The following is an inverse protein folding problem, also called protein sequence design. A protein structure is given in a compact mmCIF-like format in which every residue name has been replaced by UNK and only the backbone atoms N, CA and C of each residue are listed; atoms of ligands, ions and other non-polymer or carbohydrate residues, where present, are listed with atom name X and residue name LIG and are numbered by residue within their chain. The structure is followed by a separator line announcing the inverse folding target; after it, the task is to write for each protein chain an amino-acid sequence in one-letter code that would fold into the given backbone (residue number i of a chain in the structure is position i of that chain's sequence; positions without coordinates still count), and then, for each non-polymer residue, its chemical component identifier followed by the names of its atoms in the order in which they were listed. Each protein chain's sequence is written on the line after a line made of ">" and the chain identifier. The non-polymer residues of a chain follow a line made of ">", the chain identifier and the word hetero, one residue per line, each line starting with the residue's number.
data_IF_900547860654
#
_entry.id   IF_900547860654
#
_cell.length_a   1.000
_cell.length_b   1.000
_cell.length_c   1.000
_cell.angle_alpha   90.00
_cell.angle_beta   90.00
_cell.angle_gamma   90.00
#
_symmetry.space_group_name_H-M   'P 1'
#
loop_
_entity.id
_entity.type
_entity.pdbx_description
1 polymer ?
#
# COMPACT_ATOMS: atom_id res chain seq x y z
N UNK A 1 -4.41 11.84 25.27
CA UNK A 1 -5.39 12.10 24.22
C UNK A 1 -4.71 12.74 23.34
N UNK A 2 -4.77 11.47 22.24
CA UNK A 2 -4.86 11.90 20.74
C UNK A 2 -5.99 13.21 19.79
N UNK A 3 -5.70 14.21 20.29
CA UNK A 3 -7.25 14.76 19.98
C UNK A 3 -7.21 15.34 18.47
N UNK A 4 -6.80 14.25 17.57
CA UNK A 4 -6.50 14.87 15.53
C UNK A 4 -7.24 13.50 15.48
N UNK A 5 -7.67 12.78 15.82
CA UNK A 5 -7.47 11.13 15.08
C UNK A 5 -9.49 11.46 14.80
N UNK A 6 -9.42 11.13 13.05
CA UNK A 6 -10.30 11.07 12.43
C UNK A 6 -11.25 9.97 12.23
N UNK A 7 -10.22 8.85 12.25
CA UNK A 7 -10.64 7.13 12.48
C UNK A 7 -9.98 6.38 13.17
N UNK A 8 -10.24 5.90 14.25
CA UNK A 8 -10.04 4.97 14.93
C UNK A 8 -10.76 3.41 14.59
N UNK A 9 -9.76 2.51 14.85
CA UNK A 9 -10.15 1.02 14.83
C UNK A 9 -9.87 0.32 15.67
N UNK A 10 -9.42 -1.09 15.29
CA UNK A 10 -9.03 -2.19 16.84
C UNK A 10 -8.73 -3.52 15.72
N UNK A 11 -7.76 -3.94 16.24
CA UNK A 11 -7.37 -5.39 15.90
C UNK A 11 -8.69 -6.59 15.79
N UNK A 12 -8.38 -7.17 15.11
CA UNK A 12 -9.53 -8.51 14.91
C UNK A 12 -9.08 -9.71 14.60
N UNK A 13 -10.23 -10.49 15.16
CA UNK A 13 -9.46 -12.30 15.30
C UNK A 13 -10.45 -12.54 14.04
N UNK A 14 -9.59 -13.31 13.10
CA UNK A 14 -11.00 -14.14 12.00
C UNK A 14 -11.06 -15.42 12.63
N UNK A 15 -12.50 -15.62 11.72
CA UNK A 15 -12.60 -16.97 12.43
C UNK A 15 -13.95 -17.88 11.51
N UNK A 16 -13.72 -18.71 11.49
CA UNK A 16 -13.06 -19.83 11.76
C UNK A 16 -11.55 -20.70 11.56
N UNK A 17 -10.95 -20.12 12.12
CA UNK A 17 -9.43 -20.49 11.84
C UNK A 17 -9.28 -21.88 10.78
N UNK A 18 -9.91 -22.80 10.81
CA UNK A 18 -9.47 -23.83 10.32
C UNK A 18 -9.40 -23.83 8.74
N UNK A 19 -10.57 -22.95 7.92
CA UNK A 19 -11.07 -22.80 6.36
C UNK A 19 -10.46 -21.72 5.88
N UNK A 20 -9.25 -20.59 6.73
CA UNK A 20 -8.78 -19.24 6.55
C UNK A 20 -7.74 -20.02 5.72
N UNK A 21 -7.28 -19.39 4.43
CA UNK A 21 -6.36 -19.87 3.32
C UNK A 21 -5.41 -18.68 4.32
N UNK A 22 -4.02 -19.12 4.35
CA UNK A 22 -2.96 -18.89 4.87
C UNK A 22 -2.38 -17.36 4.57
N UNK A 23 -2.82 -16.93 2.99
CA UNK A 23 -2.34 -15.55 2.72
C UNK A 23 -3.30 -14.77 3.23
N UNK A 24 -4.43 -15.45 3.15
CA UNK A 24 -5.33 -14.52 3.79
C UNK A 24 -5.16 -14.24 5.53
N UNK A 25 -4.52 -15.18 6.29
CA UNK A 25 -4.20 -14.93 7.94
C UNK A 25 -2.80 -14.67 7.68
N UNK A 26 -1.83 -14.15 6.78
CA UNK A 26 -1.03 -12.81 6.61
C UNK A 26 -1.45 -11.67 6.57
N UNK A 27 -2.29 -11.44 5.37
CA UNK A 27 -3.34 -10.11 5.46
C UNK A 27 -3.83 -9.52 6.82
N UNK A 28 -4.12 -10.45 7.49
CA UNK A 28 -4.89 -9.92 8.95
C UNK A 28 -3.92 -9.43 10.00
N UNK A 29 -2.91 -10.66 9.93
CA UNK A 29 -1.80 -10.57 10.78
C UNK A 29 -1.36 -8.82 10.71
N UNK A 30 -0.30 -8.92 9.07
CA UNK A 30 0.04 -7.72 8.45
C UNK A 30 -0.55 -6.34 9.05
N UNK A 31 -2.31 -6.86 8.74
CA UNK A 31 -3.41 -5.65 8.90
C UNK A 31 -3.64 -5.25 10.49
N UNK A 32 -3.21 -6.12 11.41
CA UNK A 32 -3.07 -5.99 12.91
C UNK A 32 -2.15 -5.56 13.32
N UNK A 33 -1.03 -5.30 12.50
CA UNK A 33 0.62 -4.43 13.15
C UNK A 33 0.24 -2.97 12.17
N UNK A 34 -0.98 -2.72 11.76
CA UNK A 34 -0.97 -1.16 11.17
C UNK A 34 -1.44 -0.53 12.19
N UNK A 35 -0.81 -0.24 13.37
CA UNK A 35 -1.62 0.69 14.50
C UNK A 35 -1.43 2.16 14.22
N UNK A 36 -0.35 2.64 14.35
CA UNK A 36 -0.38 4.30 14.44
C UNK A 36 -0.48 4.77 13.02
N UNK A 37 -0.60 6.04 12.78
CA UNK A 37 -0.80 6.85 11.82
C UNK A 37 0.24 6.78 10.45
N UNK A 38 1.97 6.67 11.55
CA UNK A 38 2.96 6.79 10.70
C UNK A 38 3.15 5.32 10.00
N UNK A 39 2.37 4.39 10.45
CA UNK A 39 2.18 2.69 9.78
C UNK A 39 0.97 2.49 8.77
N UNK A 40 -0.01 3.09 8.81
CA UNK A 40 -1.20 3.66 7.74
C UNK A 40 -0.48 4.25 6.77
N UNK A 41 0.12 5.39 7.06
CA UNK A 41 0.29 6.36 5.84
C UNK A 41 2.19 5.39 5.13
N UNK A 42 2.60 4.99 5.64
CA UNK A 42 3.51 4.02 4.82
C UNK A 42 3.16 2.80 3.98
N UNK A 43 1.76 2.15 4.71
CA UNK A 43 1.22 1.10 4.06
C UNK A 43 -0.14 1.51 3.58
N UNK A 44 -0.78 2.57 3.23
CA UNK A 44 -2.12 2.88 2.99
C UNK A 44 -2.04 2.13 0.80
N UNK A 45 -1.05 2.55 0.43
CA UNK A 45 -1.12 1.99 -0.98
C UNK A 45 -0.79 0.63 -0.89
N UNK A 46 -0.05 -0.23 0.01
CA UNK A 46 0.20 -1.46 0.18
C UNK A 46 -1.55 -2.46 -0.43
N UNK A 47 -2.07 -2.51 0.74
CA UNK A 47 -3.54 -2.64 1.02
C UNK A 47 -4.54 -1.84 2.02
N UNK A 48 -5.83 -2.16 2.03
CA UNK A 48 -6.39 -1.79 2.77
C UNK A 48 -6.12 -1.77 4.40
N UNK A 49 -5.86 -1.23 5.59
CA UNK A 49 -4.92 -1.10 6.61
C UNK A 49 -6.70 -1.15 7.71
N UNK A 50 -7.79 -1.36 6.79
CA UNK A 50 -8.66 -1.70 8.04
C UNK A 50 -9.89 -2.46 8.04
N UNK A 51 -10.06 -3.27 8.47
CA UNK A 51 -11.72 -3.90 8.59
C UNK A 51 -12.77 -3.29 8.38
N UNK A 52 -13.29 -3.10 7.55
CA UNK A 52 -14.71 -1.81 7.62
C UNK A 52 -15.71 -1.93 8.78
N UNK A 53 -16.28 -3.50 9.29
CA UNK A 53 -16.56 -3.43 10.48
C UNK A 53 -15.67 -2.78 11.68
N UNK A 54 -14.45 -2.84 12.24
CA UNK A 54 -13.63 -2.70 13.59
C UNK A 54 -13.73 -1.28 13.46
N UNK A 55 -13.99 0.15 12.30
CA UNK A 55 -13.69 1.36 12.34
C UNK A 55 -15.07 2.09 13.00
N UNK A 56 -14.25 3.15 13.99
CA UNK A 56 -15.19 4.11 14.23
C UNK A 56 -14.39 5.55 13.77
N UNK A 57 -15.64 6.55 13.35
CA UNK A 57 -14.80 7.82 12.74
C UNK A 57 -15.40 8.41 13.31
N UNK A 58 -15.38 9.94 13.13
CA UNK A 58 -15.77 11.30 13.35
C UNK A 58 -16.54 11.30 12.37
N UNK A 59 -18.06 11.67 12.16
CA UNK A 59 -19.08 11.88 10.81
C UNK A 59 -18.76 13.12 10.65
N UNK A 60 -18.44 14.29 11.22
CA UNK A 60 -18.33 15.58 10.46
C UNK A 60 -17.48 15.48 9.27
N UNK A 61 -16.20 14.43 9.55
CA UNK A 61 -15.13 14.89 8.69
C UNK A 61 -15.11 13.87 7.54
N UNK A 62 -15.81 12.72 7.84
CA UNK A 62 -16.76 11.47 7.02
C UNK A 62 -17.59 12.66 6.15
N UNK A 63 -18.74 13.40 6.14
CA UNK A 63 -19.30 14.11 5.36
C UNK A 63 -18.66 15.29 4.57
N UNK A 64 -17.60 16.22 5.56
CA UNK A 64 -16.77 16.99 5.20
C UNK A 64 -15.99 16.34 3.27
N UNK A 65 -15.64 14.83 3.32
CA UNK A 65 -15.24 14.40 2.32
C UNK A 65 -16.35 13.96 1.82
N UNK A 66 -17.41 14.05 1.60
CA UNK A 66 -18.42 13.60 0.81
C UNK A 66 -19.05 12.47 0.94
N UNK A 67 -19.02 11.78 2.07
CA UNK A 67 -19.52 10.35 2.53
C UNK A 67 -18.52 8.55 1.77
N UNK A 68 -19.44 7.91 2.05
CA UNK A 68 -19.20 6.84 0.95
C UNK A 68 -19.53 7.08 -0.35
N UNK A 69 -18.67 6.46 -1.82
CA UNK A 69 -18.97 6.77 -2.82
C UNK A 69 -19.44 5.86 -3.39
N UNK A 70 -20.30 5.77 -4.44
CA UNK A 70 -20.51 4.66 -5.29
C UNK A 70 -19.69 4.56 -6.74
N UNK A 71 -19.44 2.96 -7.15
CA UNK A 71 -18.35 3.24 -7.75
C UNK A 71 -17.85 1.69 -7.80
N UNK A 72 -16.99 1.71 -9.47
CA UNK A 72 -16.30 0.04 -9.65
C UNK A 72 -15.16 -0.34 -8.51
N UNK A 73 -14.66 0.04 -6.96
CA UNK A 73 -14.45 -0.10 -6.26
C UNK A 73 -14.82 -0.27 -4.95
N UNK A 74 -14.08 -1.20 -4.10
CA UNK A 74 -14.31 -1.12 -2.64
C UNK A 74 -14.82 0.13 -2.20
N UNK A 75 -15.75 0.79 -1.15
CA UNK A 75 -16.34 1.69 -1.01
C UNK A 75 -15.56 2.59 0.45
N UNK A 76 -15.06 1.12 0.94
CA UNK A 76 -14.24 1.55 2.19
C UNK A 76 -12.97 1.69 1.88
N UNK A 77 -12.25 1.15 1.51
CA UNK A 77 -11.14 1.31 0.62
C UNK A 77 -10.93 3.07 0.24
N UNK A 78 -11.68 3.04 -0.76
CA UNK A 78 -11.90 4.51 -1.53
C UNK A 78 -12.08 5.37 -0.06
N UNK A 79 -12.59 5.46 0.83
CA UNK A 79 -12.47 6.12 1.63
C UNK A 79 -11.37 6.47 2.83
N UNK A 80 -10.95 5.51 2.96
CA UNK A 80 -9.70 5.37 3.76
C UNK A 80 -8.64 6.25 2.70
N UNK A 81 -8.69 6.25 1.25
CA UNK A 81 -7.36 6.82 1.01
C UNK A 81 -7.98 8.36 0.48
N UNK A 82 -9.17 8.78 0.71
CA UNK A 82 -9.93 10.04 0.58
C UNK A 82 -9.13 10.50 1.54
N UNK A 83 -9.68 10.12 3.30
CA UNK A 83 -8.93 10.51 4.71
C UNK A 83 -7.36 10.53 4.30
N UNK A 84 -6.73 10.08 3.77
CA UNK A 84 -5.21 9.49 3.98
C UNK A 84 -5.18 11.22 2.91
N UNK A 85 -5.54 11.45 1.92
CA UNK A 85 -5.03 12.39 1.10
C UNK A 85 -5.36 13.90 1.73
N UNK A 86 -6.50 14.07 2.44
CA UNK A 86 -6.97 14.53 3.41
C UNK A 86 -6.31 15.21 4.49
N UNK A 87 -5.42 14.55 4.81
CA UNK A 87 -4.60 14.58 5.68
C UNK A 87 -4.76 14.08 7.22
N UNK A 88 -6.26 13.56 7.35
CA UNK A 88 -6.92 12.88 8.72
C UNK A 88 -6.32 12.03 9.58
N UNK A 89 -6.11 11.69 10.54
CA UNK A 89 -5.55 11.16 11.53
C UNK A 89 -6.18 10.12 11.45
N UNK A 90 -5.56 8.63 10.91
CA UNK A 90 -6.37 7.67 11.61
C UNK A 90 -5.14 6.25 12.15
N UNK A 91 -5.82 6.07 13.25
CA UNK A 91 -5.19 4.84 13.73
C UNK A 91 -6.08 3.07 14.50
N UNK A 92 -5.32 2.75 15.13
CA UNK A 92 -5.74 1.34 15.13
C UNK A 92 -4.98 1.26 16.72
N UNK A 93 -6.13 0.73 17.44
CA UNK A 93 -6.26 0.24 18.91
C UNK A 93 -5.34 -1.11 19.11
N UNK A 94 -4.18 -1.41 19.77
CA UNK A 94 -3.67 -2.62 19.84
C UNK A 94 -4.51 -3.77 20.71
N UNK A 95 -5.53 -3.72 20.75
CA UNK A 95 -6.85 -4.94 21.03
C UNK A 95 -7.36 -5.28 20.06
N UNK A 96 -7.45 -6.29 20.45
CA UNK A 96 -8.75 -7.08 19.54
C UNK A 96 -10.27 -7.30 20.07
N UNK A 97 -10.84 -6.42 19.50
CA UNK A 97 -12.16 -6.25 19.77
C UNK A 97 -13.32 -6.84 18.76
N UNK A 98 -13.13 -7.20 17.61
CA UNK A 98 -13.86 -7.77 16.84
C UNK A 98 -13.62 -9.15 16.81
N UNK A 99 -14.57 -10.17 16.55
CA UNK A 99 -14.35 -11.54 16.24
C UNK A 99 -14.69 -11.02 15.03
N UNK A 100 -13.99 -11.30 13.56
CA UNK A 100 -14.25 -11.59 12.02
C UNK A 100 -14.98 -12.56 11.10
N UNK A 101 -15.74 -12.67 11.07
CA UNK A 101 -16.57 -14.27 10.46
C UNK A 101 -16.11 -14.53 9.51
N UNK A 102 -15.17 -14.90 8.47
CA UNK A 102 -14.93 -15.71 7.51
C UNK A 102 -15.75 -16.30 7.11
N UNK A 103 -16.41 -16.07 5.65
CA UNK A 103 -17.80 -17.15 5.02
C UNK A 103 -16.82 -16.58 3.31
N UNK A 104 -17.07 -17.86 2.12
CA UNK A 104 -17.10 -17.88 1.10
C UNK A 104 -18.00 -17.17 0.59
N UNK A 105 -18.95 -16.67 0.80
CA UNK A 105 -20.40 -15.59 0.50
C UNK A 105 -19.68 -14.24 0.87
N UNK A 106 -18.24 -13.61 1.52
CA UNK A 106 -18.17 -12.32 1.81
C UNK A 106 -18.19 -11.73 0.80
N UNK A 107 -18.77 -10.36 0.63
CA UNK A 107 -18.45 -9.55 -0.17
C UNK A 107 -17.49 -9.44 -1.30
N UNK A 108 -16.19 -9.26 -0.22
CA UNK A 108 -15.07 -9.16 -0.42
C UNK A 108 -14.54 -9.81 -1.34
N UNK A 109 -15.01 -11.33 -1.39
CA UNK A 109 -15.07 -12.57 -2.07
C UNK A 109 -15.71 -12.25 -3.21
N UNK A 110 -16.50 -12.21 -3.49
CA UNK A 110 -17.82 -12.50 -4.63
C UNK A 110 -17.77 -10.97 -5.76
N UNK A 111 -17.69 -10.07 -4.93
CA UNK A 111 -18.24 -8.36 -5.53
C UNK A 111 -16.89 -8.18 -6.24
N UNK A 112 -16.71 -7.88 -7.65
CA UNK A 112 -16.09 -7.02 -8.85
C UNK A 112 -15.11 -6.12 -8.04
N UNK A 113 -15.82 -5.22 -7.46
CA UNK A 113 -15.53 -4.26 -6.68
C UNK A 113 -14.33 -4.30 -5.63
N UNK A 114 -14.43 -5.86 -5.62
CA UNK A 114 -13.26 -6.15 -4.42
C UNK A 114 -12.42 -6.63 -5.41
N UNK A 115 -12.10 -6.98 -6.47
CA UNK A 115 -11.12 -7.32 -7.06
C UNK A 115 -10.03 -7.12 -7.47
N UNK A 116 -8.73 -7.97 -7.49
CA UNK A 116 -7.50 -7.38 -7.54
C UNK A 116 -7.12 -5.97 -8.40
N UNK A 117 -8.07 -6.27 -9.55
CA UNK A 117 -8.21 -5.26 -10.32
C UNK A 117 -8.37 -4.25 -10.01
N UNK A 118 -9.59 -3.76 -9.57
CA UNK A 118 -9.85 -2.59 -9.10
C UNK A 118 -9.48 -2.12 -7.77
N UNK A 119 -8.96 -2.42 -6.88
CA UNK A 119 -7.96 -2.27 -6.14
C UNK A 119 -6.54 -1.94 -6.38
N UNK A 120 -6.10 -2.63 -7.63
CA UNK A 120 -5.26 -1.59 -8.14
C UNK A 120 -5.20 -0.57 -8.90
N UNK A 121 -7.10 -0.39 -9.26
CA UNK A 121 -7.03 0.90 -10.16
C UNK A 121 -6.99 2.19 -9.11
N UNK A 122 -7.61 1.80 -8.39
CA UNK A 122 -7.98 2.89 -6.83
C UNK A 122 -7.16 3.22 -6.43
N UNK A 123 -5.71 2.18 -5.56
CA UNK A 123 -4.40 2.59 -5.68
C UNK A 123 -3.61 3.34 -6.28
N UNK A 124 -3.72 2.89 -7.63
CA UNK A 124 -3.13 4.07 -9.14
C UNK A 124 -3.33 5.00 -8.62
N UNK A 125 -4.65 5.73 -8.84
CA UNK A 125 -5.32 6.68 -8.92
C UNK A 125 -5.18 7.65 -7.40
N UNK A 126 -5.06 7.13 -6.49
CA UNK A 126 -4.77 8.49 -5.08
C UNK A 126 -3.58 8.11 -5.09
N UNK A 127 -2.57 7.27 -5.79
CA UNK A 127 -1.00 7.29 -5.52
C UNK A 127 -0.39 8.52 -6.36
N UNK A 128 -0.83 8.22 -7.87
CA UNK A 128 -0.84 8.96 -8.77
C UNK A 128 -0.89 10.88 -8.45
N UNK A 129 -2.36 11.05 -7.20
CA UNK A 129 -2.17 12.34 -6.45
C UNK A 129 -1.55 12.31 -5.07
N UNK A 130 -0.69 11.68 -4.92
CA UNK A 130 0.06 11.69 -3.28
C UNK A 130 1.21 12.87 -3.74
N UNK A 131 1.65 14.11 -2.96
CA UNK A 131 2.85 14.68 -3.04
C UNK A 131 3.92 14.43 -3.15
N UNK A 132 3.72 13.13 -2.72
CA UNK A 132 5.67 12.43 -2.64
C UNK A 132 5.89 11.78 -4.02
N UNK A 133 4.66 11.39 -4.70
CA UNK A 133 4.81 11.28 -6.31
C UNK A 133 4.96 11.87 -7.10
N UNK A 134 4.40 13.40 -6.76
CA UNK A 134 4.50 14.53 -7.61
C UNK A 134 5.55 15.74 -7.29
N UNK A 135 6.68 15.13 -6.30
CA UNK A 135 7.73 16.06 -6.16
C UNK A 135 8.59 16.06 -7.35
N UNK A 136 9.31 16.93 -7.41
CA UNK A 136 10.81 17.06 -8.38
C UNK A 136 11.67 15.80 -8.50
N UNK A 137 11.35 14.43 -7.40
CA UNK A 137 12.24 13.90 -7.19
C UNK A 137 11.85 12.55 -8.47
N UNK A 138 13.59 12.21 -8.73
CA UNK A 138 13.72 10.94 -9.76
C UNK A 138 12.57 9.94 -8.88
N UNK A 139 11.82 8.90 -9.53
CA UNK A 139 10.87 7.79 -9.33
C UNK A 139 12.15 6.52 -9.83
N UNK A 140 12.15 5.56 -8.52
CA UNK A 140 12.35 4.46 -9.31
C UNK A 140 11.91 3.30 -8.95
N UNK A 141 11.65 2.08 -10.01
CA UNK A 141 10.73 1.17 -8.86
C UNK A 141 11.37 0.03 -8.85
N UNK A 142 11.44 -0.77 -7.78
CA UNK A 142 12.10 -1.85 -7.42
C UNK A 142 11.19 -3.32 -7.51
N UNK A 143 11.80 -4.08 -8.47
CA UNK A 143 10.87 -4.98 -9.04
C UNK A 143 10.87 -4.75 -10.51
N UNK A 144 11.82 -5.72 -11.42
CA UNK A 144 12.02 -5.86 -13.17
C UNK A 144 10.99 -6.68 -13.32
N UNK A 145 10.87 -7.58 -12.73
CA UNK A 145 9.91 -9.20 -12.89
C UNK A 145 8.72 -9.11 -13.68
N UNK A 146 8.26 -9.65 -14.34
CA UNK A 146 6.99 -9.44 -15.32
C UNK A 146 5.93 -8.95 -14.31
N UNK A 147 5.50 -9.75 -13.10
CA UNK A 147 4.37 -9.83 -12.52
C UNK A 147 4.38 -7.83 -11.85
N UNK A 148 5.62 -7.85 -11.48
CA UNK A 148 5.88 -6.40 -10.98
C UNK A 148 5.37 -5.25 -11.80
N UNK A 149 6.03 -5.31 -13.40
CA UNK A 149 5.48 -4.50 -14.15
C UNK A 149 4.35 -4.55 -14.29
N UNK A 150 3.56 -5.74 -14.59
CA UNK A 150 2.15 -5.43 -14.30
C UNK A 150 1.68 -4.84 -13.50
N UNK A 151 1.71 -4.59 -12.27
CA UNK A 151 1.38 -4.17 -11.12
C UNK A 151 1.36 -2.27 -11.23
N UNK A 152 2.40 -1.93 -11.79
CA UNK A 152 2.60 -0.32 -11.83
C UNK A 152 2.35 -0.23 -13.18
N UNK A 153 2.15 -0.58 -14.37
CA UNK A 153 1.41 -0.28 -15.49
C UNK A 153 0.26 0.95 -15.08
N UNK A 154 -0.67 0.65 -14.25
CA UNK A 154 -1.33 1.92 -14.20
C UNK A 154 -0.82 3.38 -13.90
N UNK A 155 0.39 3.27 -13.43
CA UNK A 155 1.33 4.10 -13.15
C UNK A 155 1.79 4.69 -14.37
N UNK A 156 2.26 3.80 -14.61
CA UNK A 156 3.11 4.24 -16.12
C UNK A 156 2.30 4.85 -17.24
N UNK A 157 1.21 4.27 -17.44
CA UNK A 157 -0.05 4.58 -17.92
C UNK A 157 -0.34 5.94 -18.30
N UNK A 158 -0.11 6.67 -16.67
CA UNK A 158 -0.09 8.27 -16.08
C UNK A 158 1.59 8.92 -16.21
N UNK A 159 2.09 8.41 -16.98
CA UNK A 159 3.52 9.36 -17.44
C UNK A 159 4.18 8.96 -15.80
N UNK A 160 4.13 8.14 -15.21
CA UNK A 160 5.21 8.12 -13.67
C UNK A 160 6.10 7.13 -14.37
N UNK A 161 7.29 7.77 -15.21
CA UNK A 161 7.92 6.52 -15.31
C UNK A 161 9.33 6.99 -14.87
N UNK A 162 10.08 5.87 -14.21
CA UNK A 162 10.78 5.93 -13.66
C UNK A 162 12.20 6.24 -14.16
N UNK A 163 13.35 6.27 -13.69
CA UNK A 163 14.77 6.72 -14.09
C UNK A 163 15.25 5.14 -13.93
N UNK A 164 15.11 4.22 -12.85
CA UNK A 164 15.65 3.12 -12.86
C UNK A 164 14.74 1.62 -12.74
N UNK A 165 14.78 0.60 -12.82
CA UNK A 165 14.21 -0.28 -12.15
C UNK A 165 15.47 -1.27 -11.66
N UNK A 166 14.72 -1.41 -10.12
CA UNK A 166 15.95 -1.83 -9.06
C UNK A 166 15.10 -3.40 -8.91
N UNK A 167 16.47 -4.66 -8.79
CA UNK A 167 16.15 -5.81 -8.94
C UNK A 167 17.35 -6.45 -8.79
N UNK A 168 16.93 -7.92 -7.87
CA UNK A 168 18.20 -8.66 -7.06
C UNK A 168 19.26 -9.48 -8.38
N UNK A 169 18.17 -9.82 -9.66
CA UNK A 169 18.33 -10.91 -10.35
C UNK A 169 19.13 -10.60 -11.35
N UNK A 170 20.45 -10.96 -11.23
CA UNK A 170 21.76 -10.92 -11.76
C UNK A 170 21.61 -10.74 -13.75
N UNK A 171 20.24 -12.01 -13.52
CA UNK A 171 19.98 -12.14 -15.11
C UNK A 171 19.05 -10.77 -16.05
N UNK A 172 18.98 -9.61 -14.84
CA UNK A 172 17.68 -8.59 -15.30
C UNK A 172 18.49 -7.54 -15.38
N UNK A 173 19.45 -7.15 -14.20
CA UNK A 173 20.65 -6.62 -14.04
C UNK A 173 21.49 -5.86 -15.27
N UNK A 174 21.56 -4.79 -16.11
CA UNK A 174 21.83 -4.85 -17.05
C UNK A 174 21.30 -4.65 -17.98
N UNK A 175 20.29 -5.47 -17.92
CA UNK A 175 18.97 -4.70 -19.47
C UNK A 175 18.55 -3.79 -19.05
N UNK A 176 17.41 -3.14 -20.25
CA UNK A 176 16.96 -2.31 -20.47
C UNK A 176 14.90 -2.24 -20.59
N UNK A 177 13.98 -2.04 -19.71
CA UNK A 177 12.78 -2.03 -19.85
C UNK A 177 12.18 -0.80 -20.66
N UNK A 178 11.39 -0.95 -21.49
CA UNK A 178 11.06 0.41 -22.19
C UNK A 178 12.11 1.50 -22.37
N UNK A 179 13.32 1.03 -22.45
CA UNK A 179 14.34 2.25 -22.66
C UNK A 179 15.18 2.12 -21.22
N UNK A 180 14.41 2.63 -20.04
CA UNK A 180 14.39 2.34 -19.00
C UNK A 180 15.56 1.47 -18.36
N UNK A 181 17.13 1.55 -17.63
CA UNK A 181 17.86 0.44 -16.88
C UNK A 181 17.68 -0.01 -15.80
N UNK A 182 17.87 -1.58 -16.05
CA UNK A 182 17.23 -2.45 -14.80
C UNK A 182 18.97 -2.11 -13.72
N UNK A 183 18.85 -1.79 -13.05
CA UNK A 183 19.96 -1.88 -11.95
C UNK A 183 20.07 -2.40 -10.82
N UNK A 184 20.99 -2.76 -10.03
CA UNK A 184 21.13 -3.14 -8.92
C UNK A 184 20.68 -2.85 -7.74
N UNK A 185 20.30 -2.84 -6.43
CA UNK A 185 20.45 -2.44 -4.77
C UNK A 185 21.47 -1.23 -4.86
N UNK A 186 22.54 -1.23 -5.01
CA UNK A 186 23.51 -0.52 -4.72
C UNK A 186 23.78 0.33 -5.44
N UNK A 187 23.02 0.84 -6.66
CA UNK A 187 22.73 1.65 -7.47
C UNK A 187 22.42 3.19 -6.45
N UNK A 188 21.07 2.46 -5.70
CA UNK A 188 20.67 3.55 -5.19
C UNK A 188 21.37 4.19 -4.04
N UNK A 189 22.66 3.71 -3.76
CA UNK A 189 23.17 4.26 -2.92
C UNK A 189 23.98 5.60 -3.28
N UNK A 190 24.49 5.73 -4.68
CA UNK A 190 24.53 6.87 -5.62
C UNK A 190 24.25 7.52 -6.04
N UNK A 191 22.86 7.67 -5.54
CA UNK A 191 22.07 8.28 -5.77
C UNK A 191 22.02 9.75 -5.28
N UNK A 192 21.72 10.85 -5.85
CA UNK A 192 21.53 12.58 -5.13
C UNK A 192 20.97 13.22 -6.58
N UNK A 193 20.12 13.67 -6.14
CA UNK A 193 18.82 13.80 -5.37
C UNK A 193 18.77 12.62 -4.82
N UNK A 194 18.34 11.29 -3.81
CA UNK A 194 17.78 10.58 -3.35
C UNK A 194 16.73 10.03 -4.61
N UNK A 195 16.44 9.28 -5.27
CA UNK A 195 15.12 8.59 -5.49
C UNK A 195 13.63 8.39 -4.81
N UNK A 196 12.68 8.90 -5.16
CA UNK A 196 11.26 7.90 -4.55
C UNK A 196 11.13 6.08 -4.68
N UNK A 197 11.21 5.85 -4.10
CA UNK A 197 11.01 3.96 -4.42
C UNK A 197 10.04 3.42 -3.86
N UNK A 198 9.39 3.04 -5.20
CA UNK A 198 7.98 2.18 -5.11
C UNK A 198 8.22 0.84 -5.23
N UNK A 199 8.05 -0.28 -4.31
CA UNK A 199 8.49 -1.13 -4.12
C UNK A 199 6.97 -2.23 -4.18
N UNK A 200 6.90 -2.29 -5.37
CA UNK A 200 5.65 -4.10 -6.23
C UNK A 200 6.40 -5.46 -5.52
N UNK A 201 7.01 -5.22 -5.56
CA UNK A 201 7.63 -6.64 -4.57
C UNK A 201 7.07 -7.44 -3.62
N UNK A 202 5.89 -8.83 -3.65
CA UNK A 202 5.22 -9.16 -3.00
C UNK A 202 5.53 -10.66 -2.81
N UNK A 203 6.75 -11.13 -2.57
CA UNK A 203 7.34 -12.39 -2.82
C UNK A 203 7.76 -12.28 -1.33
N UNK A 204 7.11 -13.78 -0.54
CA UNK A 204 7.52 -13.76 1.01
C UNK A 204 8.69 -13.26 1.61
N UNK A 205 8.82 -12.73 2.13
CA UNK A 205 10.12 -12.80 3.25
C UNK A 205 11.15 -10.78 2.25
N UNK A 206 10.38 -10.93 1.05
CA UNK A 206 10.97 -9.18 0.25
C UNK A 206 11.08 -8.23 0.88
N UNK A 207 9.85 -8.32 1.62
CA UNK A 207 9.64 -7.26 1.89
C UNK A 207 10.39 -6.48 3.19
N UNK A 208 10.52 -7.63 3.80
CA UNK A 208 11.52 -7.58 5.17
C UNK A 208 13.16 -7.10 4.79
N UNK A 209 13.07 -7.68 3.55
CA UNK A 209 14.98 -8.00 3.40
C UNK A 209 14.80 -6.63 2.61
N UNK A 210 13.96 -5.78 1.80
CA UNK A 210 13.89 -4.61 0.85
C UNK A 210 14.00 -3.47 1.95
N UNK A 211 13.18 -3.29 2.76
CA UNK A 211 13.08 -2.46 4.03
C UNK A 211 14.43 -2.39 4.81
N UNK A 212 15.07 -3.26 5.02
CA UNK A 212 16.15 -3.54 5.61
C UNK A 212 17.58 -2.84 4.96
N UNK A 213 17.18 -3.15 4.11
CA UNK A 213 18.55 -2.57 2.73
C UNK A 213 18.12 -1.46 2.72
N UNK A 214 16.49 -0.70 2.69
CA UNK A 214 16.82 0.97 2.25
C UNK A 214 17.09 1.62 3.61
N UNK A 215 16.58 0.78 4.63
CA UNK A 215 16.89 1.43 6.14
C UNK A 215 18.39 1.57 6.66
N UNK A 216 19.15 0.49 5.92
CA UNK A 216 20.64 0.38 6.09
C UNK A 216 21.28 1.52 5.06
N UNK A 217 20.29 2.00 3.97
CA UNK A 217 20.82 3.13 3.13
C UNK A 217 20.28 4.89 3.18
N UNK A 218 20.21 4.08 4.44
CA UNK A 218 19.54 5.99 5.40
C UNK A 218 18.02 6.61 4.13
N UNK A 219 17.65 5.36 4.12
CA UNK A 219 15.71 5.78 2.97
C UNK A 219 15.04 5.57 4.14
N UNK A 220 13.93 6.51 4.13
CA UNK A 220 13.45 6.67 5.25
C UNK A 220 11.56 6.11 4.99
N UNK A 221 11.20 5.51 5.32
CA UNK A 221 9.58 4.56 5.19
C UNK A 221 9.12 5.91 4.85
N UNK A 222 8.17 5.43 4.07
CA UNK A 222 6.44 6.22 3.53
C UNK A 222 7.16 8.03 3.41
N UNK A 223 8.40 8.40 3.75
CA UNK A 223 9.29 9.77 2.87
C UNK A 223 10.43 9.03 1.51
N UNK A 224 10.82 8.45 1.75
CA UNK A 224 11.96 7.96 0.59
C UNK A 224 11.68 7.08 0.04
N UNK A 225 10.67 6.09 0.44
CA UNK A 225 9.83 4.86 0.10
C UNK A 225 9.12 4.05 0.62
N UNK A 226 7.42 3.86 -0.90
CA UNK A 226 6.48 3.14 -0.33
C UNK A 226 6.44 1.88 -0.86
N UNK A 227 6.14 1.03 -0.10
CA UNK A 227 5.35 -0.26 -0.56
C UNK A 227 4.14 -0.10 -0.99
N UNK A 228 3.84 -0.44 -2.24
CA UNK A 228 2.73 -0.49 -3.22
C UNK A 228 2.28 -2.33 -3.76
N UNK A 229 1.20 -2.34 -3.49
CA UNK A 229 0.27 -3.33 -3.49
C UNK A 229 -0.34 -4.09 -4.93
#
# INVERSE_FOLDING_TARGET
>A
TQSNLSLLACQVHLFPEQTIQAGYQEYIRWQNQCLTPADIDADIYLESPFVHPSVTYRREDILKLGGYREGNFAEDYDLWLRMHQAGLGMAKLPEILLDWRDSPRRLSRIDPRCSQQAFGQLRAHYLAGDPRLNSARPLAMWGAGRKTRQRCRLLLERDFMPVAWVDIDPRKIGNRIQGVPVVEPAWLLQQHPKPLVLVYVRNHGAREWIQAFLDKAAYQRSRDFLFVG
#
